data_IF_100264239374
#
_entry.id   IF_100264239374
#
_cell.length_a   1.000
_cell.length_b   1.000
_cell.length_c   1.000
_cell.angle_alpha   90.00
_cell.angle_beta   90.00
_cell.angle_gamma   90.00
#
_symmetry.space_group_name_H-M   'P 1'
#
loop_
_entity.id
_entity.type
_entity.pdbx_description
1 polymer ?
#
# COMPACT_ATOMS: atom_id res chain seq x y z
N UNK A 1 -28.13 -57.97 -16.10
CA UNK A 1 -27.25 -56.69 -16.02
C UNK A 1 -27.89 -55.84 -15.26
N UNK A 2 -27.89 -55.47 -14.02
CA UNK A 2 -27.95 -54.97 -13.26
C UNK A 2 -27.42 -53.49 -12.88
N UNK A 3 -27.98 -52.05 -13.35
CA UNK A 3 -27.22 -50.78 -13.49
C UNK A 3 -27.02 -50.60 -12.40
N UNK A 4 -25.97 -50.16 -11.90
CA UNK A 4 -25.40 -49.63 -10.39
C UNK A 4 -25.03 -48.64 -10.62
N UNK A 5 -25.44 -47.65 -11.03
CA UNK A 5 -25.62 -46.05 -11.43
C UNK A 5 -27.42 -45.40 -11.51
N UNK A 6 -28.20 -44.86 -10.89
CA UNK A 6 -28.80 -44.27 -11.11
C UNK A 6 -28.60 -43.02 -10.50
N UNK A 7 -28.72 -42.09 -10.84
CA UNK A 7 -28.21 -40.73 -10.28
C UNK A 7 -29.83 -39.91 -10.18
N UNK A 8 -29.65 -39.82 -8.71
CA UNK A 8 -30.63 -38.83 -8.42
C UNK A 8 -30.73 -37.49 -8.73
N UNK A 9 -31.94 -36.99 -9.60
CA UNK A 9 -32.15 -36.08 -10.10
C UNK A 9 -32.67 -35.00 -9.37
N UNK A 10 -32.12 -33.15 -9.53
CA UNK A 10 -32.49 -32.56 -8.17
C UNK A 10 -33.89 -31.82 -8.28
N UNK A 11 -34.87 -33.08 -8.77
CA UNK A 11 -36.77 -32.74 -8.55
C UNK A 11 -36.98 -34.01 -7.30
N UNK A 12 -36.14 -35.22 -7.00
CA UNK A 12 -36.49 -36.33 -6.63
C UNK A 12 -36.89 -36.09 -5.02
N UNK A 13 -36.77 -34.59 -4.29
CA UNK A 13 -36.56 -34.15 -3.21
C UNK A 13 -37.85 -33.81 -2.59
N UNK A 14 -39.01 -33.84 -3.44
CA UNK A 14 -40.32 -33.47 -3.08
C UNK A 14 -41.28 -34.27 -2.03
N UNK A 15 -40.43 -35.32 -1.28
CA UNK A 15 -41.38 -35.96 -0.30
C UNK A 15 -41.24 -35.18 1.06
N UNK A 16 -41.92 -35.18 2.14
CA UNK A 16 -41.69 -34.56 3.29
C UNK A 16 -41.08 -35.77 4.26
N UNK A 17 -39.26 -35.50 4.28
CA UNK A 17 -38.53 -35.90 5.23
C UNK A 17 -39.14 -35.92 6.62
N UNK A 18 -39.76 -37.12 6.97
CA UNK A 18 -40.67 -36.93 8.58
C UNK A 18 -39.02 -36.75 9.47
N UNK A 19 -39.56 -35.94 10.13
CA UNK A 19 -39.01 -35.27 11.54
C UNK A 19 -38.49 -36.33 12.35
N UNK A 20 -37.16 -36.79 11.98
CA UNK A 20 -36.67 -37.73 12.69
C UNK A 20 -35.79 -36.77 13.21
N UNK A 21 -36.37 -36.51 14.61
CA UNK A 21 -35.42 -35.37 15.76
C UNK A 21 -34.21 -36.18 16.12
N UNK A 22 -32.68 -35.77 15.56
CA UNK A 22 -31.41 -36.30 15.86
C UNK A 22 -31.08 -35.96 17.28
N UNK A 23 -30.44 -37.00 18.04
CA UNK A 23 -30.21 -36.45 19.04
C UNK A 23 -28.87 -35.61 19.12
N UNK A 24 -28.92 -34.28 20.12
CA UNK A 24 -27.75 -33.70 19.63
C UNK A 24 -26.76 -34.46 19.99
N UNK A 25 -25.59 -33.77 19.20
CA UNK A 25 -24.50 -34.76 19.40
C UNK A 25 -23.60 -34.07 20.65
N UNK A 26 -23.37 -34.67 21.51
CA UNK A 26 -22.75 -34.22 22.85
C UNK A 26 -21.57 -34.10 22.25
N UNK A 27 -20.56 -32.98 22.35
CA UNK A 27 -19.35 -33.11 22.44
C UNK A 27 -18.16 -33.95 23.58
N UNK A 28 -18.00 -35.36 22.41
CA UNK A 28 -16.99 -36.28 23.59
C UNK A 28 -16.08 -35.36 23.25
N UNK A 29 -14.87 -34.52 24.01
CA UNK A 29 -13.99 -33.93 24.78
C UNK A 29 -13.77 -33.66 26.10
N UNK A 30 -12.18 -33.89 26.18
CA UNK A 30 -11.94 -35.12 27.40
C UNK A 30 -11.53 -33.75 28.47
N UNK A 31 -11.55 -32.77 28.22
CA UNK A 31 -11.60 -31.51 29.01
C UNK A 31 -10.31 -31.33 29.33
N UNK A 32 -9.01 -32.05 28.23
CA UNK A 32 -7.73 -31.30 28.26
C UNK A 32 -7.48 -30.47 26.89
N UNK A 33 -6.77 -29.41 27.00
CA UNK A 33 -6.46 -28.04 25.77
C UNK A 33 -5.57 -29.15 24.90
N UNK A 34 -6.47 -29.58 23.72
CA UNK A 34 -5.59 -29.96 22.49
C UNK A 34 -4.45 -29.22 22.43
N UNK A 35 -3.62 -30.03 22.07
CA UNK A 35 -1.60 -29.38 21.86
C UNK A 35 -1.76 -28.86 20.85
N UNK A 36 -2.12 -27.48 20.75
CA UNK A 36 -2.22 -26.74 18.79
C UNK A 36 -3.46 -25.59 18.52
N UNK A 37 -4.51 -25.96 19.37
CA UNK A 37 -5.41 -24.44 19.33
C UNK A 37 -5.51 -24.07 20.50
N UNK A 38 -5.24 -23.00 20.85
CA UNK A 38 -5.52 -22.13 21.63
C UNK A 38 -5.76 -20.97 20.48
N UNK A 39 -6.54 -20.14 20.49
CA UNK A 39 -6.78 -18.96 19.79
C UNK A 39 -5.65 -18.55 18.97
N UNK A 40 -5.43 -18.47 18.09
CA UNK A 40 -4.02 -18.22 17.96
C UNK A 40 -4.23 -17.10 16.56
N UNK A 41 -3.82 -16.12 17.85
CA UNK A 41 -4.10 -14.59 17.36
C UNK A 41 -3.36 -14.83 15.84
N UNK A 42 -4.36 -14.44 14.76
CA UNK A 42 -3.81 -14.33 13.14
C UNK A 42 -2.13 -13.23 13.33
N UNK A 43 -1.34 -13.98 13.07
CA UNK A 43 -0.26 -13.34 12.55
C UNK A 43 -0.33 -11.67 11.94
N UNK A 44 -0.14 -10.89 13.08
CA UNK A 44 -0.27 -8.90 12.35
C UNK A 44 0.41 -9.53 10.98
N UNK A 45 0.33 -9.37 9.89
CA UNK A 45 0.94 -9.39 8.73
C UNK A 45 1.38 -7.91 8.61
N UNK A 46 2.62 -7.58 8.36
CA UNK A 46 3.19 -6.40 7.90
C UNK A 46 2.72 -5.78 6.44
N UNK A 47 1.49 -5.26 6.67
CA UNK A 47 0.77 -4.67 4.82
C UNK A 47 1.85 -3.52 4.66
N UNK A 48 2.73 -3.04 3.74
CA UNK A 48 3.68 -2.07 3.35
C UNK A 48 2.87 -1.06 3.26
N UNK A 49 3.32 -0.08 3.78
CA UNK A 49 2.24 1.34 3.60
C UNK A 49 2.44 1.59 2.05
N UNK A 50 1.34 2.68 1.42
CA UNK A 50 1.15 3.54 0.39
C UNK A 50 1.48 4.66 0.63
N UNK A 51 2.31 5.54 0.03
CA UNK A 51 2.55 6.60 -0.20
C UNK A 51 1.84 7.33 -1.32
N UNK A 52 2.07 8.95 -1.43
CA UNK A 52 1.45 9.48 -2.57
C UNK A 52 2.83 9.84 -3.12
N UNK A 53 3.17 9.66 -3.85
CA UNK A 53 4.33 10.53 -4.64
C UNK A 53 3.74 11.18 -6.14
N UNK A 54 4.71 12.76 -6.27
CA UNK A 54 4.22 13.52 -7.66
C UNK A 54 5.49 12.95 -8.07
N UNK A 55 5.94 12.73 -9.73
CA UNK A 55 7.33 13.02 -10.07
C UNK A 55 6.84 13.71 -11.66
N UNK A 56 8.14 14.86 -11.81
CA UNK A 56 8.17 15.36 -12.79
C UNK A 56 8.33 14.65 -14.17
N UNK A 57 7.05 15.01 -15.10
CA UNK A 57 6.89 13.72 -16.68
C UNK A 57 7.72 14.26 -17.21
N UNK A 58 9.24 15.17 -17.16
CA UNK A 58 10.17 15.13 -18.32
C UNK A 58 11.72 13.94 -17.19
N UNK A 59 11.52 13.96 -16.25
CA UNK A 59 12.81 13.28 -15.56
C UNK A 59 12.40 12.31 -14.70
N UNK A 60 11.24 12.31 -14.39
CA UNK A 60 11.09 10.99 -13.14
C UNK A 60 11.48 11.29 -11.78
N UNK A 61 11.83 12.28 -11.72
CA UNK A 61 12.21 12.63 -9.79
C UNK A 61 11.39 13.12 -8.87
N UNK A 62 10.87 12.47 -8.21
CA UNK A 62 10.41 12.24 -6.92
C UNK A 62 9.90 14.20 -6.64
N UNK A 63 9.04 14.83 -6.72
CA UNK A 63 8.47 15.87 -5.73
C UNK A 63 7.99 16.26 -4.25
N UNK A 64 8.77 17.08 -3.48
CA UNK A 64 8.35 17.10 -2.37
C UNK A 64 7.31 18.19 -2.02
N UNK A 65 7.42 18.81 -2.73
CA UNK A 65 6.93 20.04 -2.73
C UNK A 65 5.67 20.37 -3.38
N UNK A 66 4.41 21.14 -2.94
CA UNK A 66 3.39 21.74 -3.80
C UNK A 66 3.47 22.15 -4.97
N UNK A 67 3.34 22.18 -6.16
CA UNK A 67 3.79 22.91 -7.80
C UNK A 67 2.78 23.97 -7.70
N UNK A 68 3.67 25.18 -7.36
CA UNK A 68 2.91 26.58 -7.59
C UNK A 68 3.40 27.05 -9.14
N UNK A 69 2.96 28.16 -9.67
CA UNK A 69 3.12 28.48 -11.01
C UNK A 69 4.46 28.62 -11.52
N UNK A 70 5.18 28.87 -9.92
CA UNK A 70 7.02 29.20 -10.60
C UNK A 70 8.03 28.01 -10.44
N UNK A 71 7.18 26.98 -9.78
CA UNK A 71 7.81 25.88 -9.42
C UNK A 71 8.96 25.33 -10.44
N UNK A 72 10.05 25.23 -10.33
CA UNK A 72 10.93 24.31 -10.93
C UNK A 72 11.35 22.54 -10.74
N UNK A 73 12.00 21.91 -11.62
CA UNK A 73 12.30 21.03 -10.55
C UNK A 73 13.59 20.87 -10.82
N UNK A 74 14.17 20.24 -9.04
CA UNK A 74 15.33 20.47 -8.95
C UNK A 74 16.21 19.68 -9.67
N UNK A 75 15.84 18.66 -10.79
CA UNK A 75 16.72 17.73 -11.50
C UNK A 75 17.02 18.43 -12.30
N UNK A 76 16.11 18.56 -13.17
CA UNK A 76 16.16 19.04 -14.64
C UNK A 76 15.57 20.64 -15.11
N UNK A 77 15.45 21.24 -13.92
CA UNK A 77 15.10 22.48 -14.74
C UNK A 77 14.10 23.21 -15.33
N UNK A 78 13.25 21.98 -15.33
CA UNK A 78 12.22 21.91 -16.38
C UNK A 78 11.21 22.81 -15.40
N UNK A 79 9.89 23.88 -16.18
CA UNK A 79 8.76 24.04 -15.45
C UNK A 79 7.98 22.78 -14.57
N UNK A 80 7.46 22.80 -13.63
CA UNK A 80 6.18 22.12 -13.33
C UNK A 80 4.71 22.09 -13.40
N UNK A 81 4.64 23.47 -13.35
CA UNK A 81 3.61 23.96 -13.87
C UNK A 81 2.97 24.44 -15.76
N UNK A 82 3.24 22.96 -15.69
CA UNK A 82 2.61 22.59 -17.04
C UNK A 82 1.81 21.86 -17.18
N UNK A 83 0.84 21.39 -18.79
CA UNK A 83 -0.27 20.30 -18.86
C UNK A 83 0.00 19.11 -19.12
N UNK A 84 1.59 18.73 -19.27
CA UNK A 84 1.72 17.53 -19.35
C UNK A 84 2.05 16.81 -17.71
N UNK A 85 2.13 17.68 -16.84
CA UNK A 85 1.82 17.55 -15.38
C UNK A 85 0.80 17.44 -14.73
N UNK A 86 -0.58 17.84 -15.65
CA UNK A 86 -1.87 17.94 -14.50
C UNK A 86 -2.55 16.42 -14.63
N UNK A 87 -3.13 16.42 -13.58
CA UNK A 87 -3.92 15.62 -13.49
C UNK A 87 -5.54 15.38 -15.04
N UNK A 88 -5.94 16.74 -15.19
CA UNK A 88 -6.86 16.94 -15.55
C UNK A 88 -6.41 16.59 -17.37
N UNK A 89 -4.82 16.60 -17.88
CA UNK A 89 -4.65 15.93 -19.03
C UNK A 89 -5.39 15.10 -19.67
N UNK A 90 -6.05 15.52 -20.74
CA UNK A 90 -6.48 13.99 -21.56
C UNK A 90 -6.66 14.76 -23.25
N UNK A 91 -6.11 13.97 -23.91
CA UNK A 91 -5.71 13.67 -25.11
C UNK A 91 -7.08 13.71 -26.21
N UNK A 92 -8.09 13.09 -25.59
CA UNK A 92 -9.32 13.00 -25.83
C UNK A 92 -10.36 13.72 -25.97
N UNK A 93 -10.36 14.78 -25.32
CA UNK A 93 -11.47 16.04 -24.80
C UNK A 93 -11.28 17.54 -25.64
N UNK A 94 -12.12 17.90 -25.47
CA UNK A 94 -11.89 19.34 -26.03
C UNK A 94 -10.52 20.20 -25.37
N UNK A 95 -9.65 20.74 -26.37
CA UNK A 95 -8.26 21.39 -25.85
C UNK A 95 -7.36 20.61 -25.12
N UNK A 96 -7.88 19.40 -25.47
CA UNK A 96 -6.31 18.26 -24.39
C UNK A 96 -6.82 18.47 -22.73
N UNK A 97 -7.61 18.88 -22.62
CA UNK A 97 -8.33 19.22 -20.97
C UNK A 97 -9.55 18.27 -20.42
N UNK A 98 -10.19 17.78 -19.44
CA UNK A 98 -11.00 17.27 -19.08
C UNK A 98 -11.93 18.16 -18.50
N UNK A 99 -11.24 19.28 -18.19
CA UNK A 99 -11.99 20.71 -17.60
C UNK A 99 -12.36 21.50 -18.36
N UNK A 100 -13.23 22.27 -18.53
CA UNK A 100 -13.73 23.63 -19.37
C UNK A 100 -13.09 24.41 -19.30
N UNK A 101 -11.97 25.00 -20.52
CA UNK A 101 -10.99 25.36 -20.26
C UNK A 101 -11.17 27.04 -21.28
N UNK A 102 -10.90 28.33 -21.35
CA UNK A 102 -11.51 29.58 -22.35
C UNK A 102 -10.57 29.44 -23.57
N UNK A 103 -9.36 28.88 -23.19
CA UNK A 103 -8.62 28.87 -24.49
C UNK A 103 -7.67 27.80 -24.81
N UNK A 104 -7.25 27.26 -25.78
CA UNK A 104 -6.32 26.24 -25.45
C UNK A 104 -4.79 26.55 -24.95
N UNK A 105 -4.55 25.71 -24.15
CA UNK A 105 -2.75 26.44 -24.04
C UNK A 105 -2.30 25.22 -25.06
N UNK A 106 -0.60 26.41 -24.90
CA UNK A 106 -0.38 25.23 -26.23
C UNK A 106 1.63 26.66 -26.23
N UNK A 107 2.69 25.89 -25.80
CA UNK A 107 3.14 24.30 -25.76
C UNK A 107 2.60 24.03 -24.43
N UNK A 108 2.56 22.48 -24.53
CA UNK A 108 1.65 21.67 -23.37
C UNK A 108 2.87 21.08 -22.31
N UNK A 109 4.32 21.30 -22.52
CA UNK A 109 5.59 21.32 -22.04
C UNK A 109 5.97 22.53 -21.48
N UNK A 110 5.59 23.83 -21.52
CA UNK A 110 5.79 24.93 -20.89
C UNK A 110 5.50 25.26 -19.98
N UNK A 111 5.88 26.75 -19.10
CA UNK A 111 4.84 26.96 -17.92
C UNK A 111 3.77 27.58 -18.47
N UNK A 112 2.44 27.67 -18.05
CA UNK A 112 1.00 27.79 -17.92
C UNK A 112 0.62 28.32 -16.59
N UNK A 113 -0.24 29.02 -16.98
CA UNK A 113 -0.89 30.17 -15.65
C UNK A 113 -2.34 29.56 -15.29
N UNK A 114 -2.80 28.42 -15.49
CA UNK A 114 -3.90 28.02 -15.73
C UNK A 114 -4.38 27.33 -13.84
N UNK A 115 -5.42 28.10 -13.92
CA UNK A 115 -5.72 28.16 -12.08
C UNK A 115 -6.51 26.61 -11.62
N UNK A 116 -6.94 25.86 -12.96
CA UNK A 116 -7.49 24.51 -12.96
C UNK A 116 -6.17 23.33 -12.21
N UNK A 117 -5.07 23.82 -12.53
CA UNK A 117 -4.11 22.91 -12.44
C UNK A 117 -3.97 22.17 -11.27
N UNK A 118 -4.23 20.59 -11.76
CA UNK A 118 -4.10 19.88 -10.37
C UNK A 118 -2.65 18.90 -10.63
N UNK A 119 -2.17 18.86 -9.84
CA UNK A 119 -0.47 17.79 -10.09
C UNK A 119 -1.04 16.54 -10.03
N UNK A 120 -0.24 15.64 -10.72
CA UNK A 120 -0.60 14.27 -10.77
C UNK A 120 0.33 13.62 -9.80
N UNK A 121 -0.76 12.98 -8.96
CA UNK A 121 -0.02 12.12 -8.10
C UNK A 121 0.05 10.58 -8.18
N UNK A 122 0.43 9.74 -7.78
CA UNK A 122 0.85 8.52 -8.25
C UNK A 122 0.84 8.01 -6.64
N UNK A 123 -0.10 6.23 -6.73
CA UNK A 123 0.50 6.35 -5.13
C UNK A 123 1.03 4.95 -5.37
N UNK A 124 2.27 4.95 -4.54
CA UNK A 124 3.24 3.86 -4.86
C UNK A 124 3.26 3.11 -3.33
N UNK A 125 3.71 1.47 -3.47
CA UNK A 125 3.34 0.89 -2.79
C UNK A 125 5.19 1.13 -1.76
N UNK A 126 5.22 1.83 -0.19
CA UNK A 126 6.23 1.79 0.47
C UNK A 126 6.98 0.85 0.34
N UNK A 127 8.40 -0.07 -0.23
CA UNK A 127 9.22 -1.20 -0.37
C UNK A 127 10.01 -0.83 0.48
N UNK A 128 10.47 0.77 0.92
CA UNK A 128 11.71 0.61 2.22
C UNK A 128 11.73 0.19 3.23
N UNK A 129 12.72 -0.46 3.35
CA UNK A 129 12.92 -1.37 5.10
C UNK A 129 13.27 -0.17 5.72
N UNK A 130 12.37 1.04 6.11
CA UNK A 130 12.67 1.86 6.84
C UNK A 130 13.73 1.07 8.96
N UNK A 131 14.85 1.25 8.71
CA UNK A 131 15.27 1.14 9.84
C UNK A 131 14.45 2.19 11.03
N UNK A 132 14.11 1.34 11.46
CA UNK A 132 13.24 1.74 13.14
C UNK A 132 14.02 2.85 13.48
N UNK A 133 14.33 4.17 13.24
CA UNK A 133 15.28 4.71 14.02
C UNK A 133 14.37 4.84 15.82
N UNK A 134 14.42 3.57 16.68
CA UNK A 134 13.84 3.79 18.03
C UNK A 134 13.82 4.83 18.73
N UNK A 135 13.14 6.36 18.43
CA UNK A 135 13.13 7.57 19.33
C UNK A 135 12.73 6.96 20.61
N UNK A 136 14.00 6.35 21.77
CA UNK A 136 13.97 6.14 22.84
C UNK A 136 13.69 7.92 23.84
N UNK A 137 12.17 7.82 24.18
CA UNK A 137 12.13 9.07 25.08
C UNK A 137 12.46 8.52 26.15
N UNK A 138 13.54 9.29 26.50
CA UNK A 138 13.95 9.57 28.08
C UNK A 138 13.25 8.28 29.19
N UNK A 139 14.89 7.93 30.03
CA UNK A 139 14.71 7.34 31.59
C UNK A 139 16.38 7.69 31.46
N UNK A 140 16.44 8.53 32.40
CA UNK A 140 17.72 8.97 33.53
C UNK A 140 18.96 8.33 33.69
N UNK A 141 19.82 8.16 33.03
CA UNK A 141 21.28 8.46 34.15
C UNK A 141 22.24 8.06 32.68
N UNK A 142 23.25 9.23 33.77
CA UNK A 142 24.83 10.08 33.11
C UNK A 142 25.32 8.66 32.07
N UNK A 143 25.68 8.71 31.34
CA UNK A 143 27.45 9.14 30.68
C UNK A 143 27.37 8.97 29.04
N UNK A 144 28.44 10.12 28.67
CA UNK A 144 29.17 9.98 28.00
C UNK A 144 28.86 9.52 26.11
N UNK A 145 28.69 11.01 25.26
CA UNK A 145 28.37 10.39 23.56
C UNK A 145 30.19 9.99 23.08
N UNK A 146 29.88 9.04 22.20
CA UNK A 146 30.49 8.79 21.48
C UNK A 146 30.16 8.48 19.67
N UNK A 147 29.63 8.98 19.21
CA UNK A 147 29.55 9.21 17.36
C UNK A 147 29.86 7.75 17.21
N UNK A 148 28.65 6.87 17.15
CA UNK A 148 28.92 5.12 16.41
C UNK A 148 28.78 5.39 15.20
N UNK A 149 29.53 5.30 14.24
CA UNK A 149 29.70 4.80 12.67
C UNK A 149 29.74 3.69 12.34
N UNK A 150 28.72 3.04 11.46
CA UNK A 150 28.63 1.60 11.45
C UNK A 150 29.37 0.57 11.65
N UNK A 151 30.67 1.02 11.66
CA UNK A 151 32.31 -0.34 12.11
C UNK A 151 32.06 -0.73 13.71
N UNK A 152 31.10 -0.09 14.16
CA UNK A 152 31.24 -0.76 15.61
C UNK A 152 30.21 -1.95 15.91
N UNK A 153 28.87 -1.71 15.40
CA UNK A 153 27.89 -2.57 15.22
C UNK A 153 28.15 -4.13 14.70
N UNK A 154 29.99 -4.29 14.13
CA UNK A 154 30.06 -5.49 13.37
C UNK A 154 31.31 -6.59 14.80
N UNK A 155 32.15 -5.44 14.70
CA UNK A 155 33.06 -5.53 16.07
C UNK A 155 32.08 -6.30 17.43
N UNK A 156 30.83 -5.60 17.73
CA UNK A 156 30.29 -6.03 19.18
C UNK A 156 29.95 -7.64 18.64
N UNK A 157 29.57 -7.98 17.20
CA UNK A 157 29.73 -9.55 16.94
C UNK A 157 30.56 -10.22 17.44
N UNK A 158 31.64 -9.71 17.07
CA UNK A 158 32.90 -10.60 16.78
C UNK A 158 33.30 -10.66 18.69
N UNK A 159 32.79 -10.08 19.41
CA UNK A 159 33.66 -10.29 20.80
C UNK A 159 32.49 -11.04 21.83
N UNK A 160 31.18 -11.34 20.96
CA UNK A 160 30.95 -12.49 21.61
C UNK A 160 30.83 -13.64 21.70
N UNK A 161 31.93 -14.48 20.20
CA UNK A 161 32.12 -15.68 19.94
C UNK A 161 33.23 -16.01 20.45
N UNK A 162 34.39 -14.89 21.08
CA UNK A 162 35.62 -15.08 21.56
C UNK A 162 35.53 -15.50 23.62
#
# INVERSE_FOLDING_TARGET
MSRKYRQSGYQDDDEPRSEARTPARQPKGDGRPRRGYGPREPRKVNMPSFHEVTKCARCGAALSTSIRFDSVCNKCAADLHTCAQCAWFDTGSQFECAQTIPKRVSPKDARNSCTLFEAVVTIERETHSTSHEHSTTTGSSEERATTTNSSNARQAFDDLFK
#
